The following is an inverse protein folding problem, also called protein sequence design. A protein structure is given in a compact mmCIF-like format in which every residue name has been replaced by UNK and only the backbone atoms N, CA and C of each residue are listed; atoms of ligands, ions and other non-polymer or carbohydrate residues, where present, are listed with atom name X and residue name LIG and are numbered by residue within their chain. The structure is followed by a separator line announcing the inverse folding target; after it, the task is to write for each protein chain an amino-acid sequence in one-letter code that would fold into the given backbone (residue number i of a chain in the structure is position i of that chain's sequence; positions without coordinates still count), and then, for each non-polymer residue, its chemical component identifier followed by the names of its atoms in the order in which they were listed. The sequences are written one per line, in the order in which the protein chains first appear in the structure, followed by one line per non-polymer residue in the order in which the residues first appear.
data_IF_782451760158
#
_entry.id   IF_782451760158
#
_cell.length_a   1.000
_cell.length_b   1.000
_cell.length_c   1.000
_cell.angle_alpha   90.00
_cell.angle_beta   90.00
_cell.angle_gamma   90.00
#
_symmetry.space_group_name_H-M   'P 1'
#
loop_
_entity.id
_entity.type
_entity.pdbx_description
1 polymer ?
#
# COMPACT_ATOMS: atom_id res chain seq x y z
N UNK A 1 10.14 -32.30 52.55
CA UNK A 1 9.97 -31.20 51.92
C UNK A 1 8.74 -30.39 52.76
N UNK A 2 9.16 -29.47 53.48
CA UNK A 2 8.56 -28.55 54.18
C UNK A 2 7.49 -27.86 53.19
N UNK A 3 6.07 -28.39 53.72
CA UNK A 3 4.80 -28.19 52.74
C UNK A 3 4.80 -26.29 52.56
N UNK A 4 5.62 -25.69 53.42
CA UNK A 4 5.58 -24.26 53.20
C UNK A 4 6.76 -24.01 51.66
N UNK A 5 7.53 -25.05 51.64
CA UNK A 5 8.45 -24.30 50.32
C UNK A 5 7.84 -25.39 49.38
N UNK A 6 6.78 -25.97 49.11
CA UNK A 6 6.54 -26.13 47.88
C UNK A 6 5.08 -25.05 47.52
N UNK A 7 4.93 -24.23 48.00
CA UNK A 7 4.15 -23.26 47.94
C UNK A 7 5.18 -21.92 47.58
N UNK A 8 5.87 -22.31 48.13
CA UNK A 8 7.07 -20.81 47.61
C UNK A 8 7.42 -21.42 46.18
N UNK A 9 7.84 -22.12 45.83
CA UNK A 9 7.95 -22.55 44.51
C UNK A 9 7.10 -22.50 43.38
N UNK A 10 5.79 -23.13 43.70
CA UNK A 10 4.75 -23.53 42.93
C UNK A 10 4.31 -21.22 42.72
N UNK A 11 4.74 -20.33 43.57
CA UNK A 11 4.12 -19.39 43.13
C UNK A 11 5.59 -18.45 42.65
N UNK A 12 6.78 -18.75 42.24
CA UNK A 12 8.01 -18.00 41.74
C UNK A 12 7.53 -18.57 40.19
N UNK A 13 6.99 -19.82 40.01
CA UNK A 13 6.91 -20.73 38.73
C UNK A 13 5.82 -19.64 38.09
N UNK A 14 4.89 -19.53 39.07
CA UNK A 14 3.60 -18.88 38.27
C UNK A 14 3.98 -17.28 37.56
N UNK A 15 4.50 -16.63 38.66
CA UNK A 15 5.04 -15.25 38.38
C UNK A 15 6.52 -15.36 37.23
N UNK A 16 7.24 -16.17 36.58
CA UNK A 16 8.41 -16.42 35.39
C UNK A 16 7.19 -16.79 34.16
N UNK A 17 6.24 -17.48 34.30
CA UNK A 17 5.45 -18.13 33.34
C UNK A 17 4.50 -16.38 33.15
N UNK A 18 3.89 -15.62 33.71
CA UNK A 18 3.12 -14.56 33.48
C UNK A 18 4.34 -13.43 33.15
N UNK A 19 5.53 -13.93 33.65
CA UNK A 19 6.41 -12.20 32.90
C UNK A 19 6.70 -12.76 31.22
N UNK A 20 7.07 -14.20 31.19
CA UNK A 20 7.34 -14.18 29.87
C UNK A 20 6.08 -14.00 29.19
N UNK A 21 4.75 -14.18 29.00
CA UNK A 21 3.87 -13.87 28.73
C UNK A 21 3.75 -12.81 28.46
N UNK A 22 4.11 -11.60 29.51
CA UNK A 22 3.85 -10.03 28.70
C UNK A 22 4.82 -9.51 27.96
N UNK A 23 6.34 -10.43 28.44
CA UNK A 23 7.59 -9.77 27.18
C UNK A 23 7.26 -10.33 25.82
N UNK A 24 6.29 -11.77 25.43
CA UNK A 24 6.33 -12.36 24.17
C UNK A 24 5.12 -11.44 23.36
N UNK A 25 4.22 -10.48 24.34
CA UNK A 25 2.97 -10.03 23.61
C UNK A 25 3.26 -8.57 23.13
N UNK A 26 4.85 -7.96 23.38
CA UNK A 26 4.97 -6.77 22.34
C UNK A 26 4.71 -7.04 20.88
N UNK A 27 3.81 -7.27 20.37
CA UNK A 27 3.12 -7.39 19.07
C UNK A 27 4.11 -7.20 18.10
N UNK A 28 4.40 -7.87 17.55
CA UNK A 28 4.79 -8.01 15.64
C UNK A 28 3.69 -6.58 15.62
N UNK A 29 4.22 -5.74 15.25
CA UNK A 29 3.63 -4.27 14.76
C UNK A 29 4.03 -5.00 13.10
N UNK A 30 3.19 -5.60 12.74
CA UNK A 30 2.63 -5.94 11.07
C UNK A 30 2.83 -4.90 10.21
N UNK A 31 3.85 -4.60 9.41
CA UNK A 31 4.18 -3.44 8.85
C UNK A 31 2.95 -3.70 8.02
N UNK A 32 1.79 -2.65 8.29
CA UNK A 32 1.04 -2.62 7.15
C UNK A 32 2.11 -1.82 5.75
N UNK A 33 2.02 -3.15 5.23
CA UNK A 33 2.81 -2.91 3.69
C UNK A 33 1.63 -1.08 3.16
N UNK A 34 2.60 -0.28 3.34
CA UNK A 34 1.60 0.97 2.60
C UNK A 34 1.67 1.05 1.75
N UNK A 35 0.50 1.01 0.76
CA UNK A 35 -0.04 0.41 0.05
C UNK A 35 0.91 2.00 -0.81
N UNK A 36 1.71 2.16 -1.64
CA UNK A 36 2.49 2.96 -2.24
C UNK A 36 1.42 3.81 -3.09
N UNK A 37 1.20 4.96 -2.93
CA UNK A 37 -0.40 5.47 -3.58
C UNK A 37 0.02 6.21 -4.62
N UNK A 38 1.45 6.22 -4.99
CA UNK A 38 2.09 7.14 -6.28
C UNK A 38 2.69 6.14 -7.17
N UNK A 39 3.40 6.75 -8.68
CA UNK A 39 4.43 5.76 -8.74
C UNK A 39 5.36 7.08 -9.40
N UNK A 40 6.60 6.72 -9.46
CA UNK A 40 7.70 7.91 -9.74
C UNK A 40 7.91 7.75 -11.25
N UNK A 41 7.30 8.43 -11.79
CA UNK A 41 8.18 8.55 -13.48
C UNK A 41 9.29 9.73 -13.53
N UNK A 42 10.39 9.32 -14.63
CA UNK A 42 10.99 10.02 -15.18
C UNK A 42 10.87 10.69 -16.68
N UNK A 43 10.63 11.55 -16.64
CA UNK A 43 10.85 12.06 -17.91
C UNK A 43 11.99 13.28 -18.15
N UNK A 44 11.77 13.52 -19.67
CA UNK A 44 12.89 15.28 -20.02
C UNK A 44 13.06 16.31 -19.23
N UNK A 45 12.12 16.51 -17.86
CA UNK A 45 11.41 17.60 -17.38
C UNK A 45 12.09 17.33 -16.10
N UNK A 46 12.19 16.15 -15.92
CA UNK A 46 12.80 15.42 -14.32
C UNK A 46 11.62 14.86 -14.03
N UNK A 47 11.96 14.45 -12.69
CA UNK A 47 11.36 13.44 -11.56
C UNK A 47 9.22 13.73 -11.31
N UNK A 48 8.70 13.33 -11.78
CA UNK A 48 7.23 13.05 -10.93
C UNK A 48 6.46 12.33 -10.58
N UNK A 49 5.78 12.61 -9.52
CA UNK A 49 4.81 11.42 -8.64
C UNK A 49 3.53 11.50 -9.20
N UNK A 50 3.12 10.38 -9.99
CA UNK A 50 1.52 10.44 -10.43
C UNK A 50 0.76 9.17 -9.49
N UNK A 51 -0.28 9.71 -9.08
CA UNK A 51 -1.28 8.53 -8.26
C UNK A 51 -1.49 7.21 -9.28
N UNK A 52 -1.71 6.20 -8.41
CA UNK A 52 -2.45 5.16 -8.77
C UNK A 52 -3.63 5.10 -9.30
N UNK A 53 -3.80 4.76 -10.24
CA UNK A 53 -5.76 4.85 -11.01
C UNK A 53 -5.81 5.85 -10.98
N UNK A 54 -5.81 7.07 -11.67
CA UNK A 54 -5.85 8.45 -11.91
C UNK A 54 -7.61 8.76 -12.16
N UNK A 55 -8.47 9.29 -11.46
CA UNK A 55 -9.87 9.38 -11.45
C UNK A 55 -10.21 10.35 -12.93
N UNK A 56 -8.88 11.15 -13.18
CA UNK A 56 -9.06 12.21 -14.12
C UNK A 56 -7.88 12.61 -14.56
N UNK A 57 -8.04 12.44 -16.04
CA UNK A 57 -6.66 12.52 -16.94
C UNK A 57 -7.17 12.77 -18.18
N UNK A 58 -6.46 14.37 -18.62
CA UNK A 58 -6.18 14.96 -19.49
C UNK A 58 -5.34 14.43 -20.47
N UNK A 59 -5.62 13.97 -22.07
CA UNK A 59 -4.54 13.48 -22.82
C UNK A 59 -4.55 14.62 -24.33
N UNK A 60 -3.11 14.18 -23.99
CA UNK A 60 -3.04 15.61 -25.55
C UNK A 60 -2.23 14.66 -26.29
N UNK A 61 -1.62 13.40 -26.18
CA UNK A 61 -0.91 13.02 -27.36
C UNK A 61 -2.21 11.03 -27.86
N UNK A 62 -2.30 11.55 -29.06
CA UNK A 62 -3.19 10.70 -29.81
C UNK A 62 -2.38 9.30 -29.63
N UNK A 63 -1.21 8.55 -29.83
CA UNK A 63 -0.83 7.28 -29.23
C UNK A 63 -1.20 7.17 -27.95
N UNK A 64 -0.92 7.89 -26.74
CA UNK A 64 -1.41 7.60 -25.36
C UNK A 64 -3.05 7.12 -25.47
N UNK A 65 -3.81 7.95 -26.36
CA UNK A 65 -5.34 7.83 -26.40
C UNK A 65 -5.84 6.68 -26.81
N UNK A 66 -4.84 6.53 -28.29
CA UNK A 66 -5.11 4.77 -28.98
C UNK A 66 -5.41 3.92 -27.97
N UNK A 67 -4.08 3.66 -26.68
CA UNK A 67 -3.90 2.92 -25.97
C UNK A 67 -4.48 2.98 -24.58
N UNK A 68 -5.42 4.16 -24.23
CA UNK A 68 -6.70 4.41 -23.61
C UNK A 68 -8.00 3.76 -24.00
N UNK A 69 -8.26 3.71 -25.40
CA UNK A 69 -9.43 3.38 -25.68
C UNK A 69 -9.29 1.71 -25.70
N UNK A 70 -7.82 1.11 -26.31
CA UNK A 70 -7.69 -0.79 -26.57
C UNK A 70 -8.11 -0.90 -24.77
N UNK A 71 -7.59 -0.14 -23.57
CA UNK A 71 -7.91 -0.50 -22.37
C UNK A 71 -9.17 0.03 -21.99
N UNK A 72 -10.12 0.47 -22.63
CA UNK A 72 -11.38 0.74 -22.17
C UNK A 72 -11.56 2.44 -21.29
N UNK A 73 -10.20 2.83 -21.16
CA UNK A 73 -10.49 3.84 -20.53
C UNK A 73 -10.63 5.40 -21.04
N UNK A 74 -11.63 5.99 -20.49
CA UNK A 74 -11.54 7.23 -20.66
C UNK A 74 -11.05 8.31 -20.12
N UNK A 75 -10.63 9.25 -21.33
CA UNK A 75 -10.09 10.77 -20.41
C UNK A 75 -10.95 11.76 -20.06
N UNK A 76 -10.91 12.63 -18.96
CA UNK A 76 -11.52 13.74 -19.04
C UNK A 76 -11.72 14.67 -20.19
N UNK A 77 -10.53 14.88 -21.07
CA UNK A 77 -10.35 16.05 -21.78
C UNK A 77 -9.11 15.62 -22.87
N UNK A 78 -9.72 15.81 -23.98
CA UNK A 78 -8.74 15.69 -25.08
C UNK A 78 -8.58 16.43 -26.77
N UNK A 79 -8.15 16.68 -27.10
CA UNK A 79 -8.03 17.89 -28.30
C UNK A 79 -9.26 17.28 -29.40
N UNK A 80 -10.40 17.65 -28.96
CA UNK A 80 -11.76 17.03 -30.44
C UNK A 80 -11.39 17.54 -31.70
N UNK A 81 -10.73 18.60 -32.36
CA UNK A 81 -10.67 18.79 -33.72
C UNK A 81 -9.61 18.15 -34.68
N UNK A 82 -8.99 17.27 -34.06
CA UNK A 82 -7.46 16.53 -34.42
C UNK A 82 -8.14 15.31 -34.24
N UNK A 83 -9.31 14.32 -34.23
CA UNK A 83 -9.20 13.13 -34.28
C UNK A 83 -8.96 12.43 -34.93
N UNK A 84 -8.63 11.41 -35.79
CA UNK A 84 -9.16 10.32 -36.26
C UNK A 84 -10.19 10.49 -36.32
N UNK A 85 -10.88 9.42 -36.99
CA UNK A 85 -12.36 9.38 -37.10
C UNK A 85 -12.65 7.67 -36.41
N UNK A 86 -11.55 7.17 -36.62
CA UNK A 86 -11.45 5.84 -35.44
C UNK A 86 -11.30 5.72 -34.41
N UNK A 87 -10.97 7.23 -33.76
CA UNK A 87 -10.64 7.81 -32.38
C UNK A 87 -11.93 8.53 -31.67
N UNK A 88 -13.35 8.34 -32.78
CA UNK A 88 -14.21 9.46 -32.52
C UNK A 88 -14.83 8.84 -31.11
#
# INVERSE_FOLDING_TARGET
MNKKIGIIIGIIIVLMLAGFGVYKFKGESTKQTQVEKTVKIVDRKGEKEVPLKPERVVVLDLGSLDIMTELGVEPVGLPKNSLPSYLE
#
